data_IF_511495804508
#
_entry.id   IF_511495804508
#
_cell.length_a   1.000
_cell.length_b   1.000
_cell.length_c   1.000
_cell.angle_alpha   90.00
_cell.angle_beta   90.00
_cell.angle_gamma   90.00
#
_symmetry.space_group_name_H-M   'P 1'
#
loop_
_entity.id
_entity.type
_entity.pdbx_description
1 polymer ?
#
# COMPACT_ATOMS: atom_id res chain seq x y z
N UNK A 1 24.21 36.23 -83.14
CA UNK A 1 24.96 35.59 -83.84
C UNK A 1 26.13 34.72 -83.05
N UNK A 2 26.69 33.38 -83.38
CA UNK A 2 27.27 32.18 -82.14
C UNK A 2 26.11 31.45 -81.62
N UNK A 3 26.01 29.91 -82.30
CA UNK A 3 25.95 29.26 -82.35
C UNK A 3 26.93 28.29 -81.22
N UNK A 4 26.77 27.55 -80.43
CA UNK A 4 27.55 26.28 -80.25
C UNK A 4 27.06 25.26 -79.32
N UNK A 5 26.60 24.47 -79.45
CA UNK A 5 25.87 23.01 -78.98
C UNK A 5 26.97 22.04 -77.73
N UNK A 6 26.23 21.32 -76.65
CA UNK A 6 27.37 20.04 -76.47
C UNK A 6 26.95 20.41 -74.97
N UNK A 7 26.55 19.34 -73.91
CA UNK A 7 26.37 17.74 -74.14
C UNK A 7 25.04 17.70 -73.22
N UNK A 8 23.90 17.19 -73.31
CA UNK A 8 22.79 16.54 -72.41
C UNK A 8 23.97 15.56 -71.79
N UNK A 9 23.83 15.10 -70.28
CA UNK A 9 23.74 14.04 -69.81
C UNK A 9 22.60 13.97 -68.85
N UNK A 10 21.47 13.03 -69.68
CA UNK A 10 20.30 12.92 -68.68
C UNK A 10 20.47 11.83 -67.94
N UNK A 11 20.53 12.25 -66.35
CA UNK A 11 20.85 11.68 -65.18
C UNK A 11 19.64 10.86 -65.08
N UNK A 12 19.42 9.35 -65.06
CA UNK A 12 18.20 8.68 -65.43
C UNK A 12 18.35 7.95 -63.71
N UNK A 13 17.27 8.99 -62.85
CA UNK A 13 17.23 8.90 -61.37
C UNK A 13 16.74 7.19 -61.47
N UNK A 14 17.25 6.03 -60.67
CA UNK A 14 16.48 5.09 -60.81
C UNK A 14 14.98 5.14 -60.51
N UNK A 15 14.08 3.68 -60.61
CA UNK A 15 12.70 4.06 -59.48
C UNK A 15 13.40 3.60 -58.04
N UNK A 16 12.79 4.53 -57.36
CA UNK A 16 13.04 3.79 -56.10
C UNK A 16 12.03 2.59 -55.43
N UNK A 17 12.70 1.44 -55.58
CA UNK A 17 12.13 0.43 -55.78
C UNK A 17 11.28 0.25 -54.04
N UNK A 18 10.06 0.53 -54.25
CA UNK A 18 9.51 0.26 -52.93
C UNK A 18 9.67 -1.25 -52.26
N UNK A 19 10.77 -1.53 -51.45
CA UNK A 19 10.57 -2.74 -50.88
C UNK A 19 9.42 -3.10 -50.06
N UNK A 20 9.01 -4.65 -51.08
CA UNK A 20 7.60 -5.20 -50.56
C UNK A 20 7.21 -5.57 -49.59
N UNK A 21 5.42 -5.66 -49.36
CA UNK A 21 4.76 -6.31 -48.31
C UNK A 21 5.45 -7.67 -47.70
N UNK A 22 6.38 -8.45 -48.50
CA UNK A 22 6.53 -9.65 -47.83
C UNK A 22 7.68 -10.03 -46.99
N UNK A 23 8.97 -8.82 -47.42
CA UNK A 23 10.07 -9.07 -46.26
C UNK A 23 9.53 -8.17 -44.99
N UNK A 24 8.86 -7.31 -45.06
CA UNK A 24 8.35 -6.90 -43.92
C UNK A 24 7.29 -8.18 -42.65
N UNK A 25 6.57 -8.66 -43.81
CA UNK A 25 5.61 -9.88 -43.13
C UNK A 25 6.42 -10.78 -42.33
N UNK A 26 7.49 -11.34 -43.02
CA UNK A 26 8.73 -12.19 -42.78
C UNK A 26 9.39 -12.05 -41.16
N UNK A 27 9.91 -10.84 -41.32
CA UNK A 27 10.52 -9.79 -40.54
C UNK A 27 9.68 -10.25 -39.21
N UNK A 28 8.75 -10.00 -39.15
CA UNK A 28 7.36 -10.23 -38.16
C UNK A 28 7.47 -11.04 -37.38
N UNK A 29 7.15 -12.26 -38.62
CA UNK A 29 6.92 -13.69 -38.34
C UNK A 29 7.88 -14.01 -37.65
N UNK A 30 9.78 -13.90 -37.64
CA UNK A 30 10.70 -14.59 -37.02
C UNK A 30 10.66 -13.42 -36.03
N UNK A 31 10.34 -12.45 -35.52
CA UNK A 31 10.70 -11.74 -34.20
C UNK A 31 9.39 -12.17 -33.40
N UNK A 32 7.76 -12.69 -33.81
CA UNK A 32 7.09 -13.29 -33.34
C UNK A 32 7.72 -14.71 -32.45
N UNK A 33 8.19 -15.34 -33.50
CA UNK A 33 9.18 -16.95 -32.68
C UNK A 33 10.35 -16.51 -31.73
N UNK A 34 10.74 -15.35 -32.14
CA UNK A 34 12.14 -15.27 -30.99
C UNK A 34 11.86 -14.95 -29.60
N UNK A 35 10.16 -14.48 -29.73
CA UNK A 35 10.09 -14.47 -27.99
C UNK A 35 10.27 -15.42 -26.82
N UNK A 36 10.69 -15.13 -26.14
CA UNK A 36 11.03 -16.46 -25.11
C UNK A 36 10.35 -15.67 -23.93
N UNK A 37 10.05 -16.82 -23.10
CA UNK A 37 8.99 -16.59 -22.02
C UNK A 37 9.64 -17.26 -20.54
N UNK A 38 10.37 -16.22 -19.80
CA UNK A 38 10.82 -16.65 -18.57
C UNK A 38 9.78 -16.81 -17.45
N UNK A 39 10.44 -17.59 -16.62
CA UNK A 39 9.94 -18.01 -15.13
C UNK A 39 9.57 -16.78 -14.47
N UNK A 40 7.83 -16.53 -14.14
CA UNK A 40 7.72 -15.23 -13.47
C UNK A 40 8.14 -15.05 -11.90
N UNK A 41 9.16 -15.76 -11.32
CA UNK A 41 9.64 -16.23 -10.30
C UNK A 41 10.88 -16.67 -10.50
N UNK A 42 12.28 -16.04 -9.73
CA UNK A 42 13.58 -17.05 -10.09
C UNK A 42 13.55 -17.68 -8.28
N UNK A 43 13.68 -19.02 -8.44
CA UNK A 43 13.60 -19.48 -7.15
C UNK A 43 14.95 -19.23 -6.22
N UNK A 44 16.01 -19.15 -7.12
CA UNK A 44 17.71 -18.74 -6.68
C UNK A 44 17.69 -17.69 -5.65
N UNK A 45 16.12 -16.78 -5.64
CA UNK A 45 16.43 -15.35 -4.58
C UNK A 45 15.55 -15.63 -3.93
N UNK A 46 14.59 -17.20 -3.93
CA UNK A 46 13.74 -17.74 -2.90
C UNK A 46 13.94 -16.89 -1.39
N UNK A 47 14.75 -17.60 -0.74
CA UNK A 47 15.37 -17.33 0.49
C UNK A 47 15.86 -15.02 0.54
N UNK A 48 15.74 -14.37 -0.10
CA UNK A 48 16.18 -13.24 -0.50
C UNK A 48 15.14 -12.58 -1.35
N UNK A 49 13.74 -12.69 -0.50
CA UNK A 49 12.69 -12.54 -1.88
C UNK A 49 13.02 -10.58 -2.19
N UNK A 50 12.62 -10.34 -0.99
CA UNK A 50 12.70 -8.90 -0.93
C UNK A 50 14.04 -8.30 -1.08
N UNK A 51 15.24 -8.82 -1.06
CA UNK A 51 16.50 -7.85 -1.65
C UNK A 51 16.76 -7.49 -2.70
N UNK A 52 17.84 -6.86 -3.07
CA UNK A 52 17.86 -5.97 -4.23
C UNK A 52 17.89 -6.74 -5.99
N UNK A 53 18.16 -8.03 -5.98
CA UNK A 53 18.13 -8.40 -7.09
C UNK A 53 16.46 -9.34 -7.18
N UNK A 54 15.61 -8.82 -6.84
CA UNK A 54 14.24 -9.23 -7.12
C UNK A 54 13.52 -10.47 -7.80
N UNK A 55 13.22 -11.29 -6.65
CA UNK A 55 12.99 -12.54 -7.48
C UNK A 55 11.61 -12.54 -8.27
N UNK A 56 10.73 -11.32 -8.59
CA UNK A 56 9.76 -11.42 -9.31
C UNK A 56 10.26 -10.56 -10.60
N UNK A 57 10.00 -11.15 -12.02
CA UNK A 57 10.99 -10.91 -12.60
C UNK A 57 12.16 -10.42 -12.88
N UNK A 58 13.19 -11.04 -12.49
CA UNK A 58 14.40 -10.86 -11.79
C UNK A 58 15.55 -10.64 -13.14
N UNK A 59 15.26 -10.83 -14.58
CA UNK A 59 15.91 -10.32 -15.57
C UNK A 59 15.93 -8.86 -16.00
N UNK A 60 14.83 -8.27 -15.35
CA UNK A 60 14.69 -6.58 -15.07
C UNK A 60 15.16 -6.38 -14.02
N UNK A 61 16.18 -4.42 -14.37
CA UNK A 61 16.34 -3.99 -13.07
C UNK A 61 15.44 -2.83 -12.96
N UNK A 62 15.24 -2.50 -12.05
CA UNK A 62 14.42 -1.23 -11.54
C UNK A 62 14.65 -0.02 -12.03
N UNK A 63 13.66 0.75 -12.01
CA UNK A 63 14.10 2.36 -12.37
C UNK A 63 13.82 2.93 -11.14
N UNK A 64 15.13 3.36 -10.76
CA UNK A 64 15.60 4.16 -9.23
C UNK A 64 15.00 5.61 -9.60
N UNK A 65 13.98 6.20 -8.77
CA UNK A 65 14.16 7.80 -9.30
C UNK A 65 14.06 8.47 -7.16
N UNK A 66 14.78 9.19 -7.26
CA UNK A 66 14.75 9.71 -5.86
C UNK A 66 14.02 10.00 -4.73
N UNK A 67 13.72 9.21 -3.60
CA UNK A 67 12.28 9.70 -2.86
C UNK A 67 11.22 9.07 -3.38
N UNK A 68 11.48 8.30 -4.44
CA UNK A 68 9.76 7.00 -5.02
C UNK A 68 10.11 5.51 -4.65
N UNK A 69 9.11 4.56 -4.70
CA UNK A 69 9.74 3.42 -4.71
C UNK A 69 9.81 3.08 -5.58
N UNK A 70 10.64 1.85 -5.78
CA UNK A 70 11.20 1.10 -7.71
C UNK A 70 10.10 0.48 -8.20
N UNK A 71 9.85 1.07 -9.70
CA UNK A 71 8.90 0.22 -10.60
C UNK A 71 9.45 -0.53 -11.80
N UNK A 72 8.97 -0.69 -12.92
CA UNK A 72 8.84 -1.42 -14.32
C UNK A 72 7.92 -0.33 -14.57
N UNK A 73 8.22 0.24 -15.58
CA UNK A 73 7.41 0.65 -16.75
C UNK A 73 7.36 -0.05 -17.65
N UNK A 74 6.17 -0.43 -18.72
CA UNK A 74 6.69 -0.76 -19.90
C UNK A 74 5.10 0.09 -21.23
N UNK A 75 5.60 0.12 -22.20
CA UNK A 75 6.95 -0.01 -22.72
C UNK A 75 7.85 1.04 -22.70
N UNK A 76 8.84 1.15 -22.69
CA UNK A 76 10.13 1.95 -22.48
C UNK A 76 11.23 1.91 -22.76
N UNK A 77 12.24 2.74 -22.53
CA UNK A 77 13.64 2.73 -22.97
C UNK A 77 14.15 1.17 -22.61
N UNK A 78 14.10 1.32 -21.19
CA UNK A 78 14.71 -0.39 -20.28
C UNK A 78 14.17 -1.07 -21.03
N UNK A 79 12.59 -1.42 -22.01
CA UNK A 79 12.78 -2.50 -22.25
C UNK A 79 12.93 -2.21 -23.67
N UNK A 80 13.50 -1.59 -24.25
CA UNK A 80 13.83 -1.16 -25.70
C UNK A 80 12.04 -0.95 -26.54
N UNK A 81 11.14 -0.51 -25.73
CA UNK A 81 9.76 0.09 -26.50
C UNK A 81 8.78 -1.55 -26.60
N UNK A 82 9.11 -2.40 -25.46
CA UNK A 82 8.77 -3.32 -25.81
C UNK A 82 7.51 -3.91 -24.57
N UNK A 83 6.23 -4.36 -24.95
CA UNK A 83 5.13 -5.00 -24.31
C UNK A 83 5.31 -5.79 -23.49
N UNK A 84 5.20 -5.74 -21.85
CA UNK A 84 5.50 -6.70 -20.89
C UNK A 84 3.91 -7.26 -21.34
N UNK A 85 4.40 -8.74 -21.78
CA UNK A 85 3.62 -10.30 -21.39
C UNK A 85 3.33 -11.03 -21.01
N UNK A 86 2.46 -11.70 -19.93
CA UNK A 86 2.32 -12.77 -18.97
C UNK A 86 1.70 -13.91 -19.35
N UNK A 87 1.95 -14.85 -19.68
CA UNK A 87 1.76 -16.15 -19.23
C UNK A 87 1.46 -17.44 -18.28
N UNK A 88 0.26 -17.71 -18.10
CA UNK A 88 -0.14 -18.47 -16.78
C UNK A 88 -1.13 -17.68 -15.63
N UNK A 89 -1.69 -18.80 -15.00
CA UNK A 89 -2.55 -18.24 -14.35
C UNK A 89 -2.89 -18.95 -12.86
N UNK A 90 -1.83 -19.62 -12.56
CA UNK A 90 -1.63 -20.63 -11.75
C UNK A 90 -1.63 -20.00 -10.03
N UNK A 91 -2.46 -20.37 -9.62
CA UNK A 91 -3.34 -19.41 -8.24
C UNK A 91 -2.47 -20.18 -6.66
N UNK A 92 -1.45 -21.56 -6.63
CA UNK A 92 -1.21 -21.71 -6.02
C UNK A 92 0.89 -22.13 -5.95
N UNK A 93 0.77 -21.94 -7.26
CA UNK A 93 2.48 -22.12 -7.55
C UNK A 93 2.55 -21.04 -8.45
N UNK A 94 3.73 -20.13 -8.46
CA UNK A 94 3.62 -19.20 -8.88
C UNK A 94 5.18 -18.89 -10.48
N UNK A 95 5.66 -20.14 -9.89
CA UNK A 95 6.71 -20.74 -10.51
C UNK A 95 6.25 -21.14 -12.18
N UNK A 96 4.97 -21.34 -12.14
CA UNK A 96 4.68 -22.17 -13.37
C UNK A 96 4.00 -21.12 -14.34
N UNK A 97 4.03 -19.39 -13.06
CA UNK A 97 3.49 -18.15 -14.31
C UNK A 97 4.88 -17.66 -14.83
N UNK A 98 4.82 -17.14 -16.15
CA UNK A 98 5.66 -16.64 -17.00
C UNK A 98 5.58 -15.50 -17.47
N UNK A 99 6.91 -14.45 -18.16
CA UNK A 99 6.61 -13.21 -18.65
C UNK A 99 7.19 -13.49 -19.80
N UNK A 100 6.98 -12.20 -20.82
CA UNK A 100 7.95 -11.91 -21.91
C UNK A 100 7.67 -10.65 -22.01
N UNK A 101 9.13 -10.09 -22.94
CA UNK A 101 8.47 -8.43 -23.61
C UNK A 101 8.70 -9.16 -25.38
N UNK A 102 7.69 -8.28 -25.83
CA UNK A 102 7.29 -8.16 -27.22
C UNK A 102 7.42 -7.02 -27.77
N UNK A 103 7.44 -7.10 -29.30
CA UNK A 103 7.40 -5.57 -30.03
C UNK A 103 5.80 -5.31 -30.31
N UNK A 104 5.15 -4.35 -30.15
CA UNK A 104 4.20 -4.31 -30.61
C UNK A 104 3.64 -4.30 -31.81
N UNK A 105 4.20 -4.57 -32.85
CA UNK A 105 3.87 -5.14 -34.03
C UNK A 105 3.97 -6.73 -34.37
N UNK A 106 4.44 -7.18 -33.16
CA UNK A 106 4.68 -8.25 -33.35
C UNK A 106 4.81 -9.20 -31.44
N UNK A 107 3.29 -9.43 -31.68
CA UNK A 107 3.06 -10.14 -30.29
C UNK A 107 2.85 -11.38 -30.22
N UNK A 108 3.12 -12.05 -29.50
CA UNK A 108 3.15 -13.64 -29.25
C UNK A 108 1.57 -14.37 -29.99
N UNK A 109 1.79 -15.85 -30.82
CA UNK A 109 0.68 -16.39 -31.06
C UNK A 109 -0.52 -16.47 -30.45
N UNK A 110 -1.51 -15.90 -30.72
CA UNK A 110 -3.05 -16.01 -29.72
C UNK A 110 -2.81 -15.06 -28.86
N UNK A 111 -1.60 -14.28 -28.37
CA UNK A 111 -1.79 -12.86 -27.70
C UNK A 111 -2.98 -11.88 -27.63
N UNK A 112 -3.27 -12.07 -26.34
CA UNK A 112 -4.58 -11.02 -26.61
C UNK A 112 -3.70 -9.48 -26.05
N UNK A 113 -4.23 -8.61 -26.58
CA UNK A 113 -3.65 -7.25 -26.38
C UNK A 113 -4.54 -6.51 -25.55
N UNK A 114 -4.13 -6.06 -24.36
CA UNK A 114 -5.16 -5.65 -23.53
C UNK A 114 -4.74 -4.13 -23.08
N UNK A 115 -5.41 -3.15 -23.81
CA UNK A 115 -5.47 -1.78 -23.52
C UNK A 115 -5.37 -0.94 -22.36
N UNK A 116 -4.95 0.31 -22.43
CA UNK A 116 -4.91 1.48 -21.19
C UNK A 116 -3.77 0.79 -20.22
N UNK A 117 -3.84 1.60 -18.81
CA UNK A 117 -3.04 0.93 -18.10
C UNK A 117 -2.92 0.39 -17.16
N UNK A 118 -1.97 -0.80 -17.13
CA UNK A 118 -2.51 -2.14 -15.97
C UNK A 118 -1.06 -2.11 -15.21
N UNK A 119 -1.81 -1.85 -13.96
CA UNK A 119 -0.88 -1.67 -12.46
C UNK A 119 -0.82 -3.59 -12.11
N UNK A 120 0.60 -3.62 -12.43
CA UNK A 120 0.87 -5.29 -11.59
C UNK A 120 1.41 -5.34 -10.31
N UNK A 121 1.42 -5.91 -9.83
CA UNK A 121 2.07 -5.86 -7.95
C UNK A 121 2.23 -7.57 -8.05
N UNK A 122 3.37 -7.39 -7.21
CA UNK A 122 3.77 -8.53 -6.32
C UNK A 122 4.16 -8.37 -4.76
N UNK A 123 3.82 -8.97 -4.21
CA UNK A 123 4.06 -8.94 -2.23
C UNK A 123 4.21 -10.30 -2.20
N UNK A 124 4.94 -10.35 -1.01
CA UNK A 124 5.93 -11.18 -0.05
C UNK A 124 4.46 -11.59 0.52
N UNK A 125 3.80 -10.81 1.22
CA UNK A 125 2.90 -10.81 2.24
C UNK A 125 1.44 -11.43 1.79
N UNK A 126 0.74 -10.74 1.49
CA UNK A 126 -0.79 -10.82 0.95
C UNK A 126 -1.62 -9.64 1.02
N UNK A 127 -2.38 -9.78 0.23
CA UNK A 127 -3.74 -8.59 -0.01
C UNK A 127 -5.05 -8.68 0.58
N UNK A 128 -4.95 -9.16 1.60
CA UNK A 128 -6.04 -9.57 2.53
C UNK A 128 -5.83 -8.92 3.63
N UNK A 129 -4.60 -8.78 4.13
CA UNK A 129 -4.11 -8.23 5.59
C UNK A 129 -4.40 -6.71 5.26
N UNK A 130 -4.93 -5.69 6.00
CA UNK A 130 -4.97 -4.31 5.94
C UNK A 130 -3.17 -3.84 5.68
N UNK A 131 -2.77 -3.99 7.05
CA UNK A 131 -0.88 -3.85 6.50
C UNK A 131 -0.47 -3.78 5.76
N UNK A 132 -0.33 -5.52 5.35
CA UNK A 132 -0.01 -5.18 3.86
C UNK A 132 -0.22 -5.59 2.82
N UNK A 133 -1.68 -5.32 2.77
CA UNK A 133 -2.49 -4.64 1.12
C UNK A 133 -1.98 -3.28 1.46
N UNK A 134 -1.78 -2.60 2.39
CA UNK A 134 -1.18 -0.66 1.91
C UNK A 134 0.05 -0.88 1.45
N UNK A 135 0.88 -1.65 2.33
CA UNK A 135 2.39 -1.83 2.01
C UNK A 135 2.74 -2.43 0.48
N UNK A 136 1.70 -2.87 0.03
CA UNK A 136 1.70 -3.74 -1.38
C UNK A 136 1.24 -2.45 -2.77
N UNK A 137 0.13 -1.57 -2.06
CA UNK A 137 -0.37 -0.89 -2.64
C UNK A 137 -0.23 0.95 -3.01
N UNK A 138 0.64 1.76 -2.19
CA UNK A 138 1.35 2.66 -1.23
C UNK A 138 2.38 2.63 -2.61
N UNK A 139 3.04 2.48 -3.27
CA UNK A 139 4.06 2.32 -4.33
C UNK A 139 3.33 2.88 -5.17
N UNK A 140 2.37 2.39 -6.12
CA UNK A 140 1.47 2.63 -7.36
C UNK A 140 0.71 4.37 -6.95
N UNK A 141 0.55 3.90 -5.90
CA UNK A 141 -0.05 5.67 -4.91
C UNK A 141 1.11 6.87 -5.27
N UNK A 142 1.94 6.40 -4.78
CA UNK A 142 2.92 7.34 -5.18
C UNK A 142 3.56 7.74 -6.55
N UNK A 143 3.78 6.34 -7.06
CA UNK A 143 3.88 7.15 -8.66
C UNK A 143 2.90 7.95 -9.53
N UNK A 144 1.53 7.07 -8.91
CA UNK A 144 0.72 8.08 -9.58
C UNK A 144 0.20 9.41 -9.20
N UNK A 145 0.68 9.96 -8.20
CA UNK A 145 0.77 11.19 -7.93
C UNK A 145 1.58 12.08 -8.28
N UNK A 146 3.11 10.90 -8.42
CA UNK A 146 4.17 12.10 -9.79
C UNK A 146 3.53 11.83 -11.02
N UNK A 147 2.94 11.06 -11.50
CA UNK A 147 2.40 10.96 -12.66
C UNK A 147 0.94 11.12 -13.22
N UNK A 148 0.65 12.51 -12.41
CA UNK A 148 -0.53 13.24 -12.49
C UNK A 148 -1.65 12.65 -12.16
N UNK A 149 -1.75 11.73 -11.16
CA UNK A 149 -2.94 10.90 -10.57
C UNK A 149 -3.66 9.87 -11.57
N UNK A 150 -3.03 9.71 -13.17
CA UNK A 150 -3.05 8.46 -13.67
C UNK A 150 -3.61 7.20 -13.00
N UNK A 151 -4.69 7.04 -13.61
CA UNK A 151 -5.71 5.37 -12.61
C UNK A 151 -5.40 4.25 -13.57
N UNK A 152 -4.76 3.18 -13.25
CA UNK A 152 -5.08 2.20 -13.87
C UNK A 152 -6.34 1.64 -14.04
N UNK A 153 -6.70 1.01 -15.73
CA UNK A 153 -7.62 0.78 -15.95
C UNK A 153 -7.84 -0.70 -15.37
N UNK A 154 -7.12 -1.47 -14.93
CA UNK A 154 -6.79 -3.16 -14.33
C UNK A 154 -5.81 -2.90 -13.23
N UNK A 155 -6.14 -3.78 -12.39
CA UNK A 155 -4.91 -4.76 -11.69
C UNK A 155 -4.33 -6.19 -11.68
N UNK A 156 -3.50 -6.40 -11.84
CA UNK A 156 -3.22 -7.72 -12.15
C UNK A 156 -2.06 -8.21 -10.64
N UNK A 157 -2.74 -8.85 -9.98
CA UNK A 157 -1.89 -9.45 -8.35
C UNK A 157 -1.58 -10.75 -8.66
N UNK A 158 0.12 -10.40 -7.74
CA UNK A 158 0.33 -11.85 -7.62
C UNK A 158 0.71 -11.85 -5.98
N UNK A 159 1.32 -12.54 -5.02
CA UNK A 159 1.57 -13.38 -3.95
C UNK A 159 2.39 -13.96 -4.17
N UNK A 160 4.01 -14.20 -4.00
CA UNK A 160 4.47 -15.03 -4.74
C UNK A 160 4.73 -15.69 -5.84
N UNK A 161 4.79 -14.32 -6.93
CA UNK A 161 4.00 -14.72 -8.74
C UNK A 161 3.41 -16.25 -8.72
N UNK A 162 1.97 -15.93 -7.45
CA UNK A 162 0.73 -16.71 -7.86
C UNK A 162 -0.05 -15.34 -8.08
N UNK A 163 -1.16 -16.16 -9.22
CA UNK A 163 -1.83 -15.08 -9.33
C UNK A 163 -3.16 -14.97 -8.21
N UNK A 164 -3.84 -14.14 -8.13
CA UNK A 164 -4.97 -13.41 -7.06
C UNK A 164 -5.80 -12.53 -8.28
N UNK A 165 -6.90 -13.17 -8.01
CA UNK A 165 -8.11 -12.54 -8.67
C UNK A 165 -8.84 -11.57 -7.51
N UNK A 166 -8.57 -11.56 -6.53
CA UNK A 166 -9.46 -10.74 -5.64
C UNK A 166 -8.02 -10.03 -4.73
N UNK A 167 -8.60 -9.11 -3.57
CA UNK A 167 -8.01 -8.40 -2.37
C UNK A 167 -9.10 -8.08 -1.65
N UNK A 168 -8.16 -8.36 -0.11
CA UNK A 168 -9.20 -7.99 0.57
C UNK A 168 -10.57 -6.76 0.97
N UNK A 169 -11.56 -6.78 1.06
CA UNK A 169 -12.62 -6.19 0.69
C UNK A 169 -12.15 -4.67 1.45
N UNK A 170 -11.55 -4.24 2.80
CA UNK A 170 -11.21 -3.42 3.17
C UNK A 170 -9.97 -2.40 1.83
N UNK A 171 -9.03 -3.06 1.39
CA UNK A 171 -8.02 -2.69 0.74
C UNK A 171 -9.13 -2.85 -0.58
N UNK A 172 -10.12 -3.50 -1.24
CA UNK A 172 -10.42 -3.11 -2.78
C UNK A 172 -11.46 -1.49 -2.48
N UNK A 173 -12.20 -1.53 -1.19
CA UNK A 173 -12.92 -0.32 -0.48
C UNK A 173 -12.03 0.97 -1.06
N UNK A 174 -10.46 0.76 -0.15
CA UNK A 174 -9.60 1.90 -0.09
C UNK A 174 -8.90 2.28 -1.32
N UNK A 175 -8.47 1.24 -2.87
CA UNK A 175 -8.02 1.34 -3.70
C UNK A 175 -9.37 2.03 -4.77
N UNK A 176 -10.50 1.37 -4.15
CA UNK A 176 -11.91 2.07 -5.26
C UNK A 176 -11.97 3.22 -4.91
N UNK A 177 -11.76 3.98 -3.65
CA UNK A 177 -12.20 5.80 -2.93
C UNK A 177 -10.86 6.13 -3.80
N UNK A 178 -9.76 5.82 -4.26
CA UNK A 178 -8.65 6.49 -4.67
C UNK A 178 -8.33 6.47 -6.62
N UNK A 179 -8.71 5.16 -6.81
CA UNK A 179 -8.93 5.23 -8.31
C UNK A 179 -10.34 4.80 -8.74
N UNK A 180 -11.01 5.19 -8.32
CA UNK A 180 -12.48 3.96 -8.59
C UNK A 180 -13.00 2.77 -8.85
N UNK A 181 -13.52 2.30 -10.07
CA UNK A 181 -13.57 0.98 -10.20
C UNK A 181 -12.48 0.66 -10.27
N UNK A 182 -12.19 -1.14 -9.33
CA UNK A 182 -11.01 -2.02 -9.22
C UNK A 182 -11.49 -2.52 -9.84
N UNK A 183 -11.18 -2.98 -11.15
CA UNK A 183 -10.88 -4.63 -12.11
C UNK A 183 -9.58 -5.08 -11.67
N UNK A 184 -10.01 -5.87 -10.93
CA UNK A 184 -8.47 -7.40 -10.91
C UNK A 184 -8.85 -8.58 -12.05
N UNK A 185 -7.86 -8.37 -12.86
CA UNK A 185 -7.77 -9.52 -13.94
C UNK A 185 -7.26 -10.97 -13.56
N UNK A 186 -8.14 -11.95 -13.37
CA UNK A 186 -7.84 -13.11 -13.63
C UNK A 186 -7.40 -14.20 -15.05
N UNK A 187 -7.82 -13.63 -15.87
CA UNK A 187 -6.82 -13.88 -17.05
C UNK A 187 -7.76 -15.36 -17.82
N UNK A 188 -9.30 -14.97 -17.88
CA UNK A 188 -10.29 -15.51 -17.94
C UNK A 188 -10.03 -16.64 -19.33
N UNK A 189 -9.31 -16.15 -20.21
CA UNK A 189 -8.95 -16.75 -21.61
C UNK A 189 -8.11 -17.93 -21.86
N UNK A 190 -8.08 -18.55 -20.14
CA UNK A 190 -7.12 -19.53 -20.41
C UNK A 190 -5.11 -19.01 -20.39
N UNK A 191 -4.87 -20.36 -20.87
CA UNK A 191 -3.43 -20.05 -20.87
C UNK A 191 -2.81 -19.25 -22.26
N UNK A 192 -3.47 -18.25 -22.45
CA UNK A 192 -3.08 -17.52 -23.78
C UNK A 192 -2.17 -16.46 -23.20
N UNK A 193 -1.09 -15.49 -23.65
CA UNK A 193 -0.30 -14.63 -23.49
C UNK A 193 -1.05 -13.27 -23.49
N UNK A 194 -1.12 -12.80 -22.37
CA UNK A 194 -1.55 -10.78 -22.43
C UNK A 194 -0.96 -10.12 -22.00
N UNK A 195 -0.81 -9.53 -23.21
CA UNK A 195 0.27 -8.32 -23.51
C UNK A 195 -0.43 -7.08 -23.37
N UNK A 196 0.23 -5.84 -22.03
CA UNK A 196 -0.23 -5.03 -21.59
C UNK A 196 0.27 -3.61 -23.11
N UNK A 197 -0.41 -2.76 -22.95
CA UNK A 197 -0.79 -1.44 -23.93
C UNK A 197 0.22 -0.81 -23.26
N UNK A 198 -0.15 -0.32 -21.71
CA UNK A 198 1.05 -0.16 -21.13
C UNK A 198 1.09 -0.80 -19.69
N UNK A 199 1.80 -1.11 -19.08
CA UNK A 199 2.38 -1.69 -17.78
C UNK A 199 3.19 -1.21 -16.82
N UNK A 200 2.76 -0.83 -15.12
CA UNK A 200 3.95 -0.18 -13.89
C UNK A 200 3.78 -1.30 -13.25
N UNK A 201 4.95 -1.99 -12.80
CA UNK A 201 4.81 -3.11 -12.19
C UNK A 201 5.99 -2.65 -11.13
N UNK A 202 4.85 -3.02 -9.46
CA UNK A 202 5.51 -3.06 -8.39
C UNK A 202 5.79 -4.25 -7.39
N UNK A 203 7.34 -4.10 -6.99
CA UNK A 203 7.20 -5.35 -6.46
C UNK A 203 8.36 -5.54 -5.14
N UNK A 204 8.32 -4.55 -4.51
CA UNK A 204 9.20 -4.03 -3.64
C UNK A 204 8.16 -3.52 -2.02
N UNK A 205 7.14 -3.79 -2.29
CA UNK A 205 6.21 -3.17 -1.42
C UNK A 205 6.50 -1.93 -1.29
N UNK A 206 6.99 -0.91 0.31
CA UNK A 206 6.92 0.25 0.24
C UNK A 206 8.83 0.65 0.07
N UNK A 207 9.08 -0.20 -0.42
CA UNK A 207 10.28 -0.38 -0.41
C UNK A 207 11.68 1.09 -0.32
N UNK A 208 12.23 1.75 -1.45
CA UNK A 208 13.24 3.49 -0.72
C UNK A 208 11.99 4.16 -1.17
N UNK A 209 11.25 3.76 -0.98
CA UNK A 209 9.63 5.32 -0.51
C UNK A 209 10.39 5.87 0.60
N UNK A 210 10.51 7.14 0.29
CA UNK A 210 11.28 8.46 1.10
C UNK A 210 10.10 8.44 2.21
N UNK A 211 10.47 9.35 3.54
CA UNK A 211 9.46 9.60 4.33
C UNK A 211 8.44 10.38 4.23
N UNK A 212 8.99 11.42 3.17
CA UNK A 212 8.19 12.71 2.46
C UNK A 212 7.03 12.40 1.47
N UNK A 213 7.60 11.40 0.91
CA UNK A 213 7.09 10.28 -0.58
C UNK A 213 5.48 9.58 0.21
N UNK A 214 6.15 8.70 1.76
CA UNK A 214 4.99 7.85 2.42
C UNK A 214 3.87 8.59 2.99
N UNK A 215 4.71 10.21 3.43
CA UNK A 215 3.39 10.94 4.27
C UNK A 215 2.50 11.46 3.24
N UNK A 216 2.98 11.79 1.61
CA UNK A 216 2.33 12.54 0.83
C UNK A 216 0.91 11.33 0.62
N UNK A 217 1.32 10.16 0.36
CA UNK A 217 0.41 9.22 -0.13
C UNK A 217 -0.11 8.53 1.23
N UNK A 218 0.20 8.74 2.58
CA UNK A 218 -0.57 8.72 3.68
C UNK A 218 -2.10 9.49 3.37
N UNK A 219 -1.71 11.13 3.35
CA UNK A 219 -2.67 12.24 3.17
C UNK A 219 -3.46 11.71 2.06
N UNK A 220 -3.08 11.19 1.00
CA UNK A 220 -3.89 10.85 -0.20
C UNK A 220 -4.77 9.94 0.11
N UNK A 221 -4.28 8.95 0.30
CA UNK A 221 -5.18 7.71 0.50
C UNK A 221 -6.44 8.21 1.79
N UNK A 222 -6.36 9.11 2.87
CA UNK A 222 -6.79 9.30 3.88
C UNK A 222 -8.14 10.24 3.38
N UNK A 223 -8.02 11.13 2.42
CA UNK A 223 -8.08 12.09 2.23
C UNK A 223 -9.56 11.69 1.26
N UNK A 224 -8.84 10.66 -0.01
CA UNK A 224 -9.51 9.95 -0.83
C UNK A 224 -11.02 9.01 -0.25
N UNK A 225 -10.31 8.52 1.08
CA UNK A 225 -11.45 7.79 1.63
C UNK A 225 -12.21 8.44 2.26
N UNK A 226 -12.23 9.49 3.28
CA UNK A 226 -13.09 10.45 3.90
C UNK A 226 -14.15 11.13 2.54
N UNK A 227 -13.42 11.29 1.73
CA UNK A 227 -14.51 11.97 0.70
C UNK A 227 -15.20 10.71 0.37
N UNK A 228 -14.89 9.57 -0.21
CA UNK A 228 -15.98 8.59 -0.91
C UNK A 228 -16.70 8.18 0.48
N UNK A 229 -16.77 8.67 1.58
CA UNK A 229 -17.51 8.08 2.90
C UNK A 229 -18.30 9.40 3.47
N UNK A 230 -18.28 10.44 2.81
CA UNK A 230 -18.90 11.68 2.85
C UNK A 230 -19.00 12.31 4.11
N UNK A 231 -17.19 11.97 4.65
CA UNK A 231 -16.68 12.88 5.50
C UNK A 231 -15.99 13.78 4.89
N UNK A 232 -15.64 15.26 5.53
CA UNK A 232 -14.93 15.99 5.54
C UNK A 232 -13.25 15.80 4.92
N UNK A 233 -13.12 16.03 3.72
CA UNK A 233 -11.63 15.57 3.19
C UNK A 233 -10.51 16.00 4.37
N UNK A 234 -10.18 17.55 4.49
CA UNK A 234 -9.65 18.26 5.85
C UNK A 234 -9.35 17.36 7.02
N UNK A 235 -10.47 16.76 7.48
CA UNK A 235 -10.88 16.22 8.96
C UNK A 235 -11.40 16.87 9.38
N UNK A 236 -11.52 16.77 10.98
CA UNK A 236 -12.38 17.38 11.82
C UNK A 236 -11.97 19.35 11.82
N UNK A 237 -10.40 19.09 11.77
CA UNK A 237 -9.96 20.02 12.24
C UNK A 237 -9.96 20.76 13.62
N UNK A 238 -9.69 22.05 14.12
CA UNK A 238 -9.78 22.34 16.08
C UNK A 238 -11.32 22.47 16.59
N UNK A 239 -11.62 21.54 16.66
CA UNK A 239 -12.57 21.14 17.77
C UNK A 239 -12.08 22.15 19.06
N UNK A 240 -13.17 23.09 19.46
CA UNK A 240 -13.86 23.93 20.91
C UNK A 240 -14.87 23.57 21.18
N UNK A 241 -14.89 23.64 22.58
CA UNK A 241 -16.19 22.97 23.16
C UNK A 241 -16.99 24.24 24.10
N UNK A 242 -18.03 24.68 24.02
CA UNK A 242 -19.09 26.03 25.10
C UNK A 242 -17.80 26.80 25.81
N UNK A 243 -16.89 26.14 26.71
CA UNK A 243 -16.18 26.39 27.77
C UNK A 243 -14.51 26.87 27.01
N UNK A 244 -14.61 26.98 25.72
CA UNK A 244 -13.23 27.58 25.38
C UNK A 244 -11.90 26.47 25.12
N UNK A 245 -12.52 24.96 25.50
CA UNK A 245 -11.06 24.28 25.85
C UNK A 245 -11.72 23.13 24.59
N UNK A 246 -10.29 23.15 23.57
CA UNK A 246 -10.14 22.15 22.88
C UNK A 246 -10.60 20.50 23.31
N UNK A 247 -11.40 19.99 22.56
CA UNK A 247 -12.00 18.61 22.51
C UNK A 247 -10.99 17.49 22.30
N UNK A 248 -10.58 16.50 23.12
CA UNK A 248 -10.36 15.55 22.74
C UNK A 248 -10.80 14.07 23.10
N UNK A 249 -10.84 13.48 21.95
CA UNK A 249 -11.52 12.09 21.15
C UNK A 249 -10.36 11.32 21.30
N UNK A 250 -11.24 10.16 22.68
CA UNK A 250 -10.05 8.94 23.12
C UNK A 250 -11.10 7.86 22.75
N UNK A 251 -10.24 7.14 21.40
CA UNK A 251 -11.10 5.98 20.93
C UNK A 251 -10.64 4.57 21.41
N UNK A 252 -11.15 3.76 22.32
CA UNK A 252 -11.18 2.03 22.55
C UNK A 252 -11.66 1.84 21.22
N UNK A 253 -10.19 1.11 20.69
CA UNK A 253 -10.98 0.14 19.53
C UNK A 253 -10.39 -1.09 20.09
N UNK A 254 -11.58 -1.65 20.41
CA UNK A 254 -11.26 -3.20 21.17
C UNK A 254 -11.81 -4.10 19.57
N UNK A 255 -11.72 -5.33 19.90
CA UNK A 255 -11.38 -6.45 19.00
C UNK A 255 -12.06 -8.11 19.86
N UNK A 256 -12.42 -8.45 18.95
CA UNK A 256 -13.23 -9.67 19.66
C UNK A 256 -12.18 -10.91 19.31
N UNK A 257 -12.28 -12.12 20.26
CA UNK A 257 -11.72 -13.64 19.93
C UNK A 257 -10.31 -13.21 20.17
N UNK A 258 -8.79 -13.60 19.10
CA UNK A 258 -7.56 -13.41 19.47
C UNK A 258 -7.44 -12.29 19.55
N UNK A 259 -6.27 -12.04 20.58
CA UNK A 259 -5.62 -10.54 21.04
C UNK A 259 -6.82 -9.84 21.65
N UNK A 260 -8.07 -10.07 21.87
CA UNK A 260 -9.01 -9.08 22.54
C UNK A 260 -8.09 -8.97 24.40
N UNK A 261 -8.86 -7.75 24.81
CA UNK A 261 -8.53 -7.71 26.13
C UNK A 261 -9.13 -8.93 27.24
N UNK A 262 -8.85 -9.40 27.87
CA UNK A 262 -8.69 -10.76 29.14
C UNK A 262 -9.90 -9.83 30.13
N UNK A 263 -9.46 -8.72 30.19
CA UNK A 263 -11.00 -7.94 31.31
C UNK A 263 -11.18 -6.66 30.66
N UNK A 264 -12.23 -6.88 29.48
CA UNK A 264 -12.36 -5.40 28.47
C UNK A 264 -13.28 -4.57 29.44
N UNK A 265 -13.93 -5.02 30.28
CA UNK A 265 -14.67 -3.90 31.55
C UNK A 265 -13.65 -3.29 31.78
N UNK A 266 -13.08 -3.57 32.44
CA UNK A 266 -11.79 -3.14 33.55
C UNK A 266 -11.24 -2.26 32.67
N UNK A 267 -10.59 -2.19 31.58
CA UNK A 267 -9.77 -1.81 30.52
C UNK A 267 -10.31 -0.27 29.86
N UNK A 268 -12.07 -0.38 29.85
CA UNK A 268 -12.75 0.62 29.73
C UNK A 268 -13.18 1.57 30.78
N UNK A 269 -13.06 0.98 31.93
CA UNK A 269 -13.03 1.59 33.45
C UNK A 269 -12.06 2.82 33.51
N UNK A 270 -10.90 2.06 33.04
CA UNK A 270 -9.52 2.41 33.83
C UNK A 270 -9.48 3.85 32.64
N UNK A 271 -9.59 3.51 31.22
CA UNK A 271 -9.84 4.98 30.48
C UNK A 271 -10.50 5.67 30.43
N UNK A 272 -11.81 5.24 31.10
CA UNK A 272 -13.27 6.31 30.97
C UNK A 272 -12.58 7.22 32.52
N UNK A 273 -12.14 6.42 33.45
CA UNK A 273 -11.73 7.20 34.67
C UNK A 273 -10.90 8.52 34.18
N UNK A 274 -9.76 7.90 33.49
CA UNK A 274 -8.85 8.98 33.06
C UNK A 274 -8.99 9.83 32.12
N UNK A 275 -9.81 9.91 31.30
CA UNK A 275 -10.36 10.81 30.33
C UNK A 275 -11.71 11.63 31.18
N UNK A 276 -12.44 10.87 31.85
CA UNK A 276 -13.15 12.07 32.83
C UNK A 276 -12.48 12.97 33.68
N UNK A 277 -11.26 12.72 33.92
CA UNK A 277 -10.19 14.00 34.93
C UNK A 277 -9.30 14.97 33.97
N UNK A 278 -9.74 15.00 32.77
CA UNK A 278 -9.26 16.07 31.84
C UNK A 278 -10.02 15.93 30.72
N UNK A 279 -10.50 17.60 31.22
CA UNK A 279 -11.88 18.92 31.00
C UNK A 279 -11.27 18.83 29.11
N UNK A 280 -12.72 18.39 28.32
CA UNK A 280 -12.60 18.19 27.01
C UNK A 280 -12.42 17.10 26.95
N UNK A 281 -12.23 16.26 27.73
CA UNK A 281 -12.02 14.60 26.60
C UNK A 281 -13.30 13.92 26.52
N UNK A 282 -13.36 13.10 25.69
CA UNK A 282 -14.55 12.38 25.00
C UNK A 282 -14.12 11.13 24.71
N UNK A 283 -14.44 9.90 25.68
CA UNK A 283 -13.86 8.32 25.36
C UNK A 283 -15.18 7.69 24.86
N UNK A 284 -14.96 7.28 23.58
CA UNK A 284 -15.32 6.22 22.68
C UNK A 284 -15.19 5.16 22.76
N UNK A 285 -15.71 3.95 22.93
CA UNK A 285 -15.95 2.37 22.71
C UNK A 285 -15.94 2.12 21.24
N UNK A 286 -15.18 1.60 20.82
CA UNK A 286 -15.86 0.63 19.28
C UNK A 286 -15.54 -0.52 19.32
N UNK A 287 -16.14 -1.57 18.83
CA UNK A 287 -15.37 -3.11 18.36
C UNK A 287 -15.26 -2.94 17.04
N UNK A 288 -14.26 -3.17 16.42
CA UNK A 288 -13.55 -2.99 15.10
C UNK A 288 -14.51 -4.00 14.24
N UNK A 289 -14.62 -5.29 14.79
CA UNK A 289 -15.55 -6.22 13.83
C UNK A 289 -17.21 -6.02 13.48
N UNK A 290 -17.47 -4.48 14.38
CA UNK A 290 -19.16 -3.96 13.72
C UNK A 290 -19.09 -3.04 12.88
N UNK A 291 -17.81 -2.61 12.24
CA UNK A 291 -17.61 -1.30 11.67
C UNK A 291 -17.75 -1.46 10.12
N UNK A 292 -18.62 -0.99 9.43
CA UNK A 292 -18.32 -0.83 8.20
C UNK A 292 -17.43 -0.27 7.76
N UNK A 293 -16.06 -0.45 6.43
CA UNK A 293 -15.29 0.67 5.69
C UNK A 293 -15.79 1.50 6.51
N UNK A 294 -16.61 2.63 6.02
CA UNK A 294 -17.09 3.85 6.02
C UNK A 294 -17.46 4.65 7.66
N UNK A 295 -17.86 3.55 8.32
CA UNK A 295 -18.21 3.45 10.40
C UNK A 295 -16.47 3.69 10.57
N UNK A 296 -15.48 2.99 9.91
CA UNK A 296 -13.84 2.97 10.26
C UNK A 296 -13.44 3.90 9.88
N UNK A 297 -13.53 4.51 8.79
CA UNK A 297 -13.41 5.96 8.43
C UNK A 297 -13.96 7.42 9.05
N UNK A 298 -14.87 7.38 9.66
CA UNK A 298 -15.44 8.23 10.35
C UNK A 298 -15.62 8.46 11.49
N UNK A 299 -15.11 6.83 12.15
CA UNK A 299 -14.62 7.02 13.31
C UNK A 299 -12.82 7.47 13.78
N UNK A 300 -12.31 6.91 12.84
CA UNK A 300 -10.59 7.49 13.10
C UNK A 300 -10.49 8.95 12.24
N UNK A 301 -11.61 9.19 11.64
CA UNK A 301 -11.05 11.21 11.26
C UNK A 301 -11.94 11.60 12.67
N UNK A 302 -12.79 11.32 13.41
CA UNK A 302 -12.96 11.56 15.14
C UNK A 302 -11.99 11.61 15.66
N UNK A 303 -11.01 10.73 16.06
CA UNK A 303 -10.27 10.28 17.05
C UNK A 303 -8.59 11.17 16.97
N UNK A 304 -8.30 11.61 18.04
CA UNK A 304 -7.00 11.93 18.56
C UNK A 304 -6.35 10.79 18.91
N UNK A 305 -6.75 9.98 19.83
CA UNK A 305 -5.64 9.17 20.09
C UNK A 305 -6.79 7.49 20.35
N UNK A 306 -6.17 6.90 19.70
CA UNK A 306 -6.33 5.03 19.68
C UNK A 306 -5.55 4.70 20.51
N UNK A 307 -6.34 3.74 20.87
CA UNK A 307 -5.94 2.66 22.19
C UNK A 307 -6.03 1.58 21.42
N UNK A 308 -5.70 0.35 21.35
CA UNK A 308 -6.15 -0.74 20.47
C UNK A 308 -5.00 -2.11 20.89
N UNK A 309 -5.69 -3.03 20.93
CA UNK A 309 -4.45 -4.06 20.82
C UNK A 309 -3.92 -4.25 19.67
N UNK A 310 -2.73 -5.04 19.59
CA UNK A 310 -2.32 -5.27 18.35
C UNK A 310 -3.02 -6.16 17.19
N UNK A 311 -3.02 -5.67 16.07
CA UNK A 311 -3.28 -6.53 14.46
C UNK A 311 -4.16 -5.76 13.65
N UNK A 312 -4.41 -6.46 12.40
CA UNK A 312 -4.55 -5.99 11.57
C UNK A 312 -5.56 -4.26 11.34
N UNK A 313 -6.88 -4.33 12.43
CA UNK A 313 -7.65 -3.56 12.74
C UNK A 313 -7.05 -2.12 13.17
N UNK A 314 -6.26 -2.03 13.61
CA UNK A 314 -5.30 -0.72 13.97
C UNK A 314 -4.62 -0.14 13.25
N UNK A 315 -4.18 -0.92 11.97
CA UNK A 315 -4.00 0.03 10.60
C UNK A 315 -5.07 0.91 10.16
N UNK A 316 -6.06 0.78 10.66
CA UNK A 316 -6.81 1.97 10.25
C UNK A 316 -6.99 3.23 10.87
N UNK A 317 -5.63 3.55 12.08
CA UNK A 317 -5.15 4.87 12.38
C UNK A 317 -4.46 5.68 10.92
N UNK A 318 -4.87 4.86 10.12
CA UNK A 318 -4.35 5.84 8.27
C UNK A 318 -5.50 6.63 8.23
N UNK A 319 -6.79 6.69 8.97
CA UNK A 319 -7.87 7.61 8.65
C UNK A 319 -7.91 8.40 9.74
N UNK A 320 -7.02 8.67 10.69
CA UNK A 320 -6.73 9.73 11.63
C UNK A 320 -6.09 10.69 11.05
N UNK A 321 -6.49 11.43 11.69
CA UNK A 321 -5.70 13.42 11.62
C UNK A 321 -4.30 12.99 11.62
N UNK A 322 -2.99 13.51 11.25
CA UNK A 322 -1.45 13.73 11.19
C UNK A 322 -1.56 14.35 12.80
N UNK A 323 -0.73 14.36 13.37
CA UNK A 323 -0.55 14.35 14.69
C UNK A 323 -1.13 13.75 15.82
N UNK A 324 -1.98 13.16 15.23
CA UNK A 324 -3.07 11.87 16.24
C UNK A 324 -2.05 10.99 16.97
N UNK A 325 -2.48 10.04 18.14
CA UNK A 325 -1.74 9.38 18.98
C UNK A 325 -2.15 8.16 19.17
N UNK A 326 -1.01 7.05 19.20
CA UNK A 326 -1.29 5.40 18.91
C UNK A 326 -0.71 5.34 20.33
N UNK A 327 -1.74 4.47 21.19
CA UNK A 327 -1.42 3.44 22.39
C UNK A 327 -1.42 1.68 21.52
N UNK A 328 -0.37 0.87 22.31
CA UNK A 328 -0.40 -0.32 21.62
C UNK A 328 -0.64 -1.87 22.42
N UNK A 329 -1.40 -2.18 22.42
CA UNK A 329 -1.34 -3.20 23.17
C UNK A 329 -0.97 -4.96 22.74
N UNK A 330 -0.17 -5.28 23.35
CA UNK A 330 0.40 -6.92 23.04
C UNK A 330 0.13 -7.85 23.68
N UNK A 331 -0.57 -9.12 23.62
CA UNK A 331 -0.28 -10.41 24.38
C UNK A 331 1.04 -10.74 24.60
N UNK A 332 1.09 -11.75 25.08
CA UNK A 332 2.64 -12.47 26.06
C UNK A 332 3.28 -12.74 24.54
N UNK A 333 4.71 -12.49 24.53
CA UNK A 333 5.52 -13.57 23.82
C UNK A 333 5.66 -12.64 22.43
N UNK A 334 5.22 -11.28 22.15
CA UNK A 334 5.19 -10.66 21.57
C UNK A 334 6.52 -9.61 21.09
N UNK A 335 7.11 -9.29 22.26
CA UNK A 335 8.06 -8.59 22.68
C UNK A 335 9.17 -9.28 22.18
N UNK A 336 9.47 -10.63 22.57
CA UNK A 336 10.70 -11.42 22.81
C UNK A 336 10.25 -12.10 21.21
N UNK A 337 9.48 -12.74 20.76
CA UNK A 337 9.62 -13.60 19.26
C UNK A 337 9.14 -12.98 18.65
N UNK A 338 8.17 -12.06 18.30
CA UNK A 338 7.79 -11.03 17.03
C UNK A 338 8.95 -10.88 15.82
N UNK A 339 9.82 -10.87 16.23
CA UNK A 339 10.87 -9.92 15.49
C UNK A 339 10.56 -8.37 15.00
N UNK A 340 10.30 -8.38 14.04
CA UNK A 340 10.05 -6.77 13.58
C UNK A 340 8.59 -6.74 12.98
N UNK A 341 8.19 -8.21 13.25
CA UNK A 341 6.24 -7.78 12.89
C UNK A 341 5.90 -7.07 14.46
N UNK A 342 6.24 -6.50 15.32
CA UNK A 342 5.87 -5.70 16.79
C UNK A 342 6.30 -4.45 15.98
N UNK A 343 6.47 -3.76 15.21
CA UNK A 343 7.20 -2.14 14.73
C UNK A 343 5.57 -2.40 13.89
N UNK A 344 5.23 -3.05 12.89
CA UNK A 344 4.11 -2.54 12.09
C UNK A 344 3.78 -1.47 11.96
N UNK A 345 2.93 -1.18 13.32
CA UNK A 345 2.04 -0.18 13.42
C UNK A 345 2.75 0.93 14.48
N UNK A 346 3.89 0.98 14.59
CA UNK A 346 4.69 2.05 15.38
C UNK A 346 4.86 3.12 13.67
N UNK A 347 5.64 1.89 12.78
CA UNK A 347 6.24 2.36 11.03
C UNK A 347 4.77 2.90 10.49
N UNK A 348 3.78 2.43 10.79
CA UNK A 348 2.24 3.22 10.39
C UNK A 348 2.25 4.55 10.83
N UNK A 349 2.51 4.63 12.05
CA UNK A 349 2.15 5.82 12.45
C UNK A 349 3.47 7.07 12.38
N UNK A 350 4.29 6.68 11.69
CA UNK A 350 5.15 7.55 11.51
C UNK A 350 5.28 7.83 9.81
N UNK A 351 4.70 6.86 9.01
CA UNK A 351 4.67 7.16 7.67
C UNK A 351 3.64 7.88 7.68
N UNK A 352 2.29 7.92 7.97
CA UNK A 352 1.21 8.67 8.10
C UNK A 352 1.33 10.00 9.21
N UNK A 353 2.37 10.60 9.81
CA UNK A 353 2.54 11.88 10.73
C UNK A 353 2.06 11.72 11.95
N UNK A 354 2.20 10.41 12.39
CA UNK A 354 1.39 10.23 13.92
C UNK A 354 2.19 9.83 14.76
N UNK A 355 1.64 10.02 15.97
CA UNK A 355 2.86 9.90 17.35
C UNK A 355 2.65 8.20 18.00
N UNK A 356 3.24 7.06 17.61
CA UNK A 356 3.31 6.14 18.78
C UNK A 356 3.85 6.51 20.18
N UNK A 357 2.38 5.87 21.10
CA UNK A 357 2.77 6.48 22.38
C UNK A 357 3.75 5.65 23.39
N UNK A 358 3.85 4.86 22.44
CA UNK A 358 5.19 3.63 23.61
C UNK A 358 3.52 2.01 22.83
N UNK A 359 4.03 0.81 24.12
CA UNK A 359 3.61 0.18 23.99
C UNK A 359 3.50 -0.73 25.26
N UNK A 360 2.06 -1.39 25.31
CA UNK A 360 2.35 -2.36 26.48
C UNK A 360 2.15 -3.57 25.71
N UNK A 361 3.27 -4.71 26.74
CA UNK A 361 3.40 -6.48 26.78
C UNK A 361 3.36 -6.97 28.03
N UNK A 362 1.79 -7.60 27.51
CA UNK A 362 1.69 -8.73 28.74
C UNK A 362 2.45 -9.34 29.29
N UNK A 363 3.32 -9.04 30.72
CA UNK A 363 4.51 -9.85 30.77
C UNK A 363 3.97 -11.53 31.77
N UNK A 364 2.13 -11.59 31.87
CA UNK A 364 2.14 -12.70 32.56
C UNK A 364 0.67 -12.91 31.90
N UNK A 365 1.20 -14.35 31.06
CA UNK A 365 0.37 -15.08 30.79
C UNK A 365 0.11 -16.24 31.30
N UNK A 366 -1.10 -17.02 31.20
CA UNK A 366 -2.30 -17.57 32.46
C UNK A 366 -1.76 -19.04 31.47
N UNK A 367 -0.70 -19.45 30.36
CA UNK A 367 -0.02 -20.39 29.90
C UNK A 367 0.90 -20.07 29.33
N UNK A 368 1.90 -20.88 29.82
CA UNK A 368 3.32 -21.27 29.02
C UNK A 368 3.68 -21.96 27.70
N UNK A 369 4.31 -21.90 26.92
CA UNK A 369 4.87 -22.24 25.83
C UNK A 369 5.24 -23.39 26.64
N UNK A 370 4.38 -24.56 25.53
CA UNK A 370 4.90 -25.82 25.82
C UNK A 370 6.77 -26.55 25.16
N UNK A 371 6.92 -25.64 24.48
CA UNK A 371 8.34 -25.69 23.67
C UNK A 371 9.23 -25.08 24.34
N UNK A 372 10.59 -24.89 23.77
CA UNK A 372 11.55 -24.76 24.44
C UNK A 372 11.46 -23.02 24.27
N UNK A 373 12.01 -22.68 25.07
CA UNK A 373 11.84 -20.67 24.69
C UNK A 373 12.22 -20.11 23.39
N UNK A 374 13.10 -20.44 22.71
CA UNK A 374 13.56 -20.63 21.40
C UNK A 374 13.00 -20.81 20.18
N UNK A 375 11.75 -21.77 20.42
CA UNK A 375 11.14 -22.31 19.46
C UNK A 375 10.25 -21.26 18.32
N UNK A 376 10.44 -21.41 17.61
CA UNK A 376 9.43 -20.63 16.75
C UNK A 376 7.79 -20.68 16.51
N UNK A 377 7.62 -21.94 17.09
CA UNK A 377 6.27 -22.42 17.24
C UNK A 377 5.53 -21.67 18.66
N UNK A 378 6.69 -21.45 19.78
CA UNK A 378 6.16 -20.62 20.85
C UNK A 378 5.90 -19.10 20.13
N UNK A 379 5.79 -18.56 19.29
CA UNK A 379 5.26 -16.65 18.43
C UNK A 379 3.73 -17.72 18.36
N UNK A 380 3.74 -18.39 17.71
CA UNK A 380 2.32 -18.81 17.22
C UNK A 380 1.39 -19.34 18.51
N UNK A 381 1.92 -19.96 19.28
CA UNK A 381 1.27 -20.26 20.37
C UNK A 381 0.61 -19.09 21.06
N UNK A 382 1.61 -18.11 21.17
CA UNK A 382 1.18 -16.74 21.87
C UNK A 382 0.86 -15.57 21.33
N UNK A 383 0.61 -16.02 19.56
CA UNK A 383 0.45 -14.94 18.93
C UNK A 383 -1.03 -14.33 19.09
N UNK A 384 -2.00 -15.38 19.19
CA UNK A 384 -3.24 -14.95 19.09
C UNK A 384 -4.02 -14.56 20.71
N UNK A 385 -2.68 -14.96 22.02
CA UNK A 385 -3.13 -15.00 23.26
C UNK A 385 -3.94 -13.77 23.44
N UNK A 386 -5.00 -13.69 24.28
CA UNK A 386 -5.80 -12.32 25.25
C UNK A 386 -4.38 -11.17 25.79
N UNK A 387 -4.96 -9.98 25.69
CA UNK A 387 -4.00 -9.08 26.80
C UNK A 387 -4.88 -9.10 27.93
N UNK A 388 -3.76 -9.22 28.86
CA UNK A 388 -4.10 -8.83 30.06
C UNK A 388 -4.07 -6.91 30.44
N UNK A 389 -4.00 -6.25 31.27
CA UNK A 389 -4.24 -5.06 32.03
C UNK A 389 -3.42 -5.15 33.23
N UNK A 390 -2.50 -3.99 33.38
CA UNK A 390 -2.10 -3.55 35.25
C UNK A 390 -2.52 -2.03 35.06
N UNK A 391 -3.71 -2.23 35.90
CA UNK A 391 -4.52 -0.72 36.26
C UNK A 391 -3.58 0.06 36.58
N UNK A 392 -2.54 0.36 37.51
CA UNK A 392 -1.69 1.56 37.73
C UNK A 392 -1.15 2.04 36.38
N UNK A 393 -0.54 1.02 35.88
CA UNK A 393 0.17 1.15 34.60
C UNK A 393 -1.02 2.10 33.41
N UNK A 394 -1.85 1.30 33.54
CA UNK A 394 -2.57 1.96 32.24
C UNK A 394 -3.42 3.31 32.61
N UNK A 395 -3.73 3.81 34.13
CA UNK A 395 -3.82 4.80 34.61
C UNK A 395 -2.90 5.91 34.15
N UNK A 396 -1.58 5.46 34.75
CA UNK A 396 -0.62 6.04 34.56
C UNK A 396 -0.60 6.92 33.25
N UNK A 397 -0.39 5.79 32.19
CA UNK A 397 0.16 5.91 30.65
C UNK A 397 -1.27 7.24 29.94
N UNK A 398 -2.33 6.67 30.50
CA UNK A 398 -3.56 7.31 29.74
C UNK A 398 -3.58 8.50 30.17
N UNK A 399 -3.40 8.90 31.32
CA UNK A 399 -3.29 10.43 31.45
C UNK A 399 -2.07 11.20 31.06
N UNK A 400 -0.85 10.37 31.06
CA UNK A 400 0.18 11.22 30.24
C UNK A 400 0.02 11.37 28.64
N UNK A 401 -0.57 10.63 28.07
CA UNK A 401 -1.18 10.97 26.66
C UNK A 401 -2.12 11.61 26.47
N UNK A 402 -3.14 11.71 27.44
CA UNK A 402 -3.90 12.89 27.00
C UNK A 402 -3.36 13.99 27.54
N UNK A 403 -2.44 14.18 28.46
CA UNK A 403 -2.37 15.46 28.86
C UNK A 403 -1.31 15.90 27.68
N UNK A 404 -0.61 15.14 27.21
CA UNK A 404 0.01 15.34 25.93
C UNK A 404 -0.55 16.13 24.63
N UNK A 405 -1.92 15.42 24.80
CA UNK A 405 -2.34 15.67 23.58
C UNK A 405 -3.01 16.83 24.12
N UNK A 406 -3.76 17.23 24.69
CA UNK A 406 -3.84 18.45 25.36
C UNK A 406 -3.32 19.40 25.13
N UNK A 407 -2.40 19.53 25.51
CA UNK A 407 -1.53 20.79 25.62
C UNK A 407 -1.21 21.01 24.22
N UNK A 408 -0.82 20.15 23.48
CA UNK A 408 -0.55 20.08 21.79
C UNK A 408 -1.72 20.93 20.89
N UNK A 409 -2.71 20.63 21.78
CA UNK A 409 -4.00 20.90 21.14
C UNK A 409 -4.39 22.57 21.29
N UNK A 410 -3.90 22.90 22.91
CA UNK A 410 -4.19 23.89 23.30
C UNK A 410 -2.91 25.29 22.35
N UNK A 411 -1.56 24.74 21.93
CA UNK A 411 -0.59 25.33 20.92
C UNK A 411 -1.03 25.40 19.72
N UNK A 412 -1.56 24.46 19.36
CA UNK A 412 -2.26 25.08 17.94
C UNK A 412 -3.34 25.54 17.68
N UNK A 413 -4.67 25.40 18.84
CA UNK A 413 -5.37 26.87 19.15
C UNK A 413 -4.37 28.07 18.84
N UNK A 414 -3.42 28.66 19.99
CA UNK A 414 -2.75 29.57 19.88
C UNK A 414 -2.45 30.06 18.62
N UNK A 415 -1.65 28.85 17.83
CA UNK A 415 -0.69 29.29 16.51
C UNK A 415 -1.76 29.50 15.07
N UNK A 416 -3.46 28.82 15.06
CA UNK A 416 -4.27 28.76 14.02
C UNK A 416 -4.58 30.71 13.85
N UNK A 417 -3.99 31.72 14.03
CA UNK A 417 -3.89 32.91 13.69
C UNK A 417 -3.21 33.29 12.94
N UNK A 418 -2.05 32.12 12.14
CA UNK A 418 -1.31 32.36 11.23
C UNK A 418 -1.19 31.02 10.51
N UNK A 419 -2.75 30.65 9.51
CA UNK A 419 -2.35 28.97 8.72
C UNK A 419 -1.14 29.39 7.50
N UNK A 420 -0.30 29.01 7.77
CA UNK A 420 0.59 29.10 5.90
C UNK A 420 -0.17 28.39 5.75
N UNK A 421 -0.53 27.91 4.53
CA UNK A 421 -0.94 26.81 3.22
C UNK A 421 -0.06 25.63 3.17
N UNK A 422 -0.54 24.64 3.75
CA UNK A 422 0.43 23.50 3.12
C UNK A 422 0.61 23.71 1.77
N UNK A 423 1.36 23.17 1.01
CA UNK A 423 2.24 23.08 0.31
C UNK A 423 1.08 21.96 -0.84
N UNK A 424 -0.27 22.28 -1.52
CA UNK A 424 -0.91 21.48 -2.12
C UNK A 424 -0.48 20.75 -3.54
N UNK A 425 0.70 19.51 -3.40
CA UNK A 425 0.48 18.93 -4.33
C UNK A 425 -0.54 19.22 -4.89
N UNK A 426 -0.72 19.84 -6.28
CA UNK A 426 -2.28 20.43 -6.94
C UNK A 426 -2.26 19.02 -7.90
N UNK A 427 -1.14 17.79 -8.14
CA UNK A 427 -1.60 16.65 -8.90
C UNK A 427 -2.47 15.87 -8.82
N UNK A 428 -3.35 15.75 -7.60
CA UNK A 428 -4.41 15.05 -7.12
C UNK A 428 -6.08 15.80 -6.56
N UNK A 429 -6.68 15.72 -7.07
CA UNK A 429 -7.70 16.40 -6.17
C UNK A 429 -7.59 15.25 -5.17
N UNK A 430 -6.51 16.22 -3.38
CA UNK A 430 -6.87 15.83 -2.32
C UNK A 430 -5.53 16.42 -2.37
#
# INVERSE_FOLDING_TARGET
MGLSFSNGKVWLVPPIILTTPLTSKRCTSELRDSITFLPLIDLRFSQTAMDGNTWFMSSMNDTHEENEAEYLYFPSQASKGRLLCIKGRDEENGAKNSYALAWPGSLPDLAILIKGLTFVSDTYYDYGNLWHGICAMAPFVGWSIRNQCVKPTRWVLFHWGELRDRMGLWLQKLMQANFGEVKVEGFEKGDRPYCFEKAVVMRHNLGRMGKEKKLEVSDLLRCKARGFCGVNPAGRGVEINEKGVPVIRLTLLMRRGSRSFKNAKAVIDIFARQCAMVEGCVLKVAQSEDLSFCDQVRLMTHTDIVASPHGAQLTNMLFMDRKSSIMEFFPKGWLELAGVGQYAHHWMADLSGMKHQGAWWEPLGEEECPFPRQDPRCFLFYKDGKVGHNETFFAQWARNVLNQVRISKLEQASKSSATEPHPNSNACVC
#
